data_IF_472899070871
#
_entry.id   IF_472899070871
#
_cell.length_a   1.000
_cell.length_b   1.000
_cell.length_c   1.000
_cell.angle_alpha   90.00
_cell.angle_beta   90.00
_cell.angle_gamma   90.00
#
_symmetry.space_group_name_H-M   'P 1'
#
loop_
_entity.id
_entity.type
_entity.pdbx_description
1 polymer ?
#
# COMPACT_ATOMS: atom_id res chain seq x y z
N UNK A 1 5.70 34.03 -2.70
CA UNK A 1 5.41 33.58 -4.11
C UNK A 1 4.88 34.71 -5.25
N UNK A 2 5.39 34.28 -6.20
CA UNK A 2 4.85 35.33 -7.41
C UNK A 2 3.66 34.79 -8.10
N UNK A 3 2.32 35.48 -7.90
CA UNK A 3 1.30 34.71 -8.75
C UNK A 3 1.56 34.66 -10.10
N UNK A 4 1.44 33.59 -10.47
CA UNK A 4 1.31 33.22 -11.73
C UNK A 4 0.44 33.82 -12.86
N UNK A 5 0.76 33.79 -13.84
CA UNK A 5 -0.26 34.67 -14.91
C UNK A 5 -0.79 33.52 -15.57
N UNK A 6 -1.90 34.13 -16.47
CA UNK A 6 -2.94 33.42 -16.81
C UNK A 6 -2.37 32.44 -17.94
N UNK A 7 -0.95 32.33 -18.16
CA UNK A 7 -0.62 31.35 -18.99
C UNK A 7 0.40 30.31 -18.94
N UNK A 8 0.69 30.26 -17.33
CA UNK A 8 1.67 29.71 -16.13
C UNK A 8 0.70 28.41 -15.48
N UNK A 9 1.22 27.63 -15.74
CA UNK A 9 0.88 25.94 -14.83
C UNK A 9 2.04 25.66 -14.20
N UNK A 10 2.07 25.12 -13.40
CA UNK A 10 2.59 24.62 -11.98
C UNK A 10 1.88 22.73 -11.98
N UNK A 11 2.77 21.67 -12.58
CA UNK A 11 2.19 20.42 -12.03
C UNK A 11 3.17 20.38 -10.63
N UNK A 12 2.39 19.83 -9.63
CA UNK A 12 2.95 19.85 -8.36
C UNK A 12 2.90 17.71 -8.22
N UNK A 13 4.37 17.27 -8.14
CA UNK A 13 4.61 15.72 -7.78
C UNK A 13 4.94 15.59 -6.71
N UNK A 14 4.15 14.47 -5.80
CA UNK A 14 4.74 14.32 -4.59
C UNK A 14 5.35 13.23 -4.53
N UNK A 15 6.73 12.74 -3.77
CA UNK A 15 7.32 11.80 -3.82
C UNK A 15 6.43 11.02 -3.19
N UNK A 16 5.91 10.92 -2.39
CA UNK A 16 5.35 9.63 -1.59
C UNK A 16 4.16 9.31 -2.77
N UNK A 17 3.78 9.35 -3.89
CA UNK A 17 3.05 8.95 -4.83
C UNK A 17 4.08 7.95 -5.22
N UNK A 18 5.15 8.19 -5.59
CA UNK A 18 5.75 6.81 -6.35
C UNK A 18 6.63 5.48 -5.30
N UNK A 19 6.62 6.00 -4.25
CA UNK A 19 6.65 5.43 -2.86
C UNK A 19 5.51 4.17 -2.80
N UNK A 20 4.48 4.64 -3.00
CA UNK A 20 2.73 4.47 -2.60
C UNK A 20 2.50 3.46 -3.85
N UNK A 21 2.71 4.02 -5.32
CA UNK A 21 2.71 3.02 -6.23
C UNK A 21 3.40 1.81 -6.20
N UNK A 22 4.52 1.63 -5.87
CA UNK A 22 5.96 0.97 -5.61
C UNK A 22 4.98 -0.50 -4.39
N UNK A 23 4.93 0.45 -3.70
CA UNK A 23 4.32 -0.51 -2.08
C UNK A 23 2.81 -0.93 -2.51
N UNK A 24 1.93 -0.59 -3.63
CA UNK A 24 1.02 -1.49 -3.65
C UNK A 24 1.30 -2.36 -5.52
N UNK A 25 2.74 -1.72 -6.39
CA UNK A 25 3.29 -2.80 -7.24
C UNK A 25 3.58 -3.88 -6.67
N UNK A 26 4.66 -3.84 -5.39
CA UNK A 26 5.69 -4.88 -4.76
C UNK A 26 4.50 -6.13 -4.76
N UNK A 27 3.27 -6.23 -3.93
CA UNK A 27 2.76 -7.44 -3.06
C UNK A 27 1.65 -7.80 -4.49
N UNK A 28 1.26 -6.70 -5.37
CA UNK A 28 0.67 -7.49 -6.87
C UNK A 28 1.91 -8.39 -7.39
N UNK A 29 3.21 -7.83 -7.76
CA UNK A 29 3.64 -8.24 -8.95
C UNK A 29 4.37 -9.81 -7.84
N UNK A 30 4.17 -10.06 -6.52
CA UNK A 30 4.34 -11.39 -5.63
C UNK A 30 3.14 -12.00 -6.23
N UNK A 31 1.96 -11.47 -6.26
CA UNK A 31 0.70 -12.17 -6.02
C UNK A 31 0.59 -12.55 -7.65
N UNK A 32 0.54 -12.31 -8.78
CA UNK A 32 0.25 -12.16 -10.32
C UNK A 32 1.38 -12.94 -10.62
N UNK A 33 2.85 -12.15 -10.79
CA UNK A 33 3.73 -12.93 -11.19
C UNK A 33 4.83 -13.74 -11.20
N UNK A 34 3.89 -15.10 -11.30
CA UNK A 34 4.70 -16.12 -10.89
C UNK A 34 5.15 -16.75 -11.99
N UNK A 35 6.86 -16.89 -12.28
CA UNK A 35 7.29 -17.99 -13.43
C UNK A 35 6.90 -19.52 -13.37
N UNK A 36 6.81 -20.10 -13.79
CA UNK A 36 5.99 -21.47 -14.08
C UNK A 36 7.07 -22.65 -13.57
N UNK A 37 8.50 -22.03 -12.93
CA UNK A 37 9.51 -23.04 -13.11
C UNK A 37 9.83 -23.09 -11.61
N UNK A 38 9.25 -22.10 -10.94
CA UNK A 38 9.55 -21.41 -9.46
C UNK A 38 8.34 -21.29 -9.22
N UNK A 39 7.71 -22.58 -8.00
CA UNK A 39 6.85 -22.71 -7.19
C UNK A 39 7.39 -21.75 -6.11
N UNK A 40 8.25 -20.75 -6.29
CA UNK A 40 8.47 -19.85 -5.95
C UNK A 40 7.50 -19.26 -4.23
N UNK A 41 7.97 -17.93 -3.07
CA UNK A 41 7.72 -18.01 -2.07
C UNK A 41 6.50 -16.55 -2.56
N UNK A 42 5.77 -16.19 -3.73
CA UNK A 42 4.80 -15.71 -3.68
C UNK A 42 3.43 -15.60 -2.97
N UNK A 43 2.76 -14.60 -2.58
CA UNK A 43 1.47 -14.05 -1.76
C UNK A 43 0.64 -14.80 -2.49
N UNK A 44 -0.58 -15.47 -2.15
CA UNK A 44 -1.86 -15.49 -2.59
C UNK A 44 -3.10 -14.13 -3.24
N UNK A 45 -3.69 -14.45 -3.45
CA UNK A 45 -4.93 -13.17 -3.94
C UNK A 45 -5.25 -12.61 -2.21
N UNK A 46 -5.76 -13.25 -1.63
CA UNK A 46 -6.36 -12.75 -0.43
C UNK A 46 -5.59 -12.31 0.33
N UNK A 47 -3.55 -13.03 0.80
CA UNK A 47 -2.82 -11.97 1.22
C UNK A 47 -2.78 -11.04 0.17
N UNK A 48 -2.40 -10.82 -0.70
CA UNK A 48 -2.43 -9.44 -1.56
C UNK A 48 -3.19 -8.82 -1.06
N UNK A 49 -4.81 -8.96 -1.19
CA UNK A 49 -5.67 -8.11 -0.40
C UNK A 49 -5.21 -7.38 0.82
N UNK A 50 -4.97 -8.44 1.93
CA UNK A 50 -4.50 -8.09 3.13
C UNK A 50 -3.45 -6.86 3.15
N UNK A 51 -2.72 -6.98 2.66
CA UNK A 51 -0.85 -6.21 2.20
C UNK A 51 -1.81 -5.23 2.15
N UNK A 52 -2.55 -5.28 0.43
CA UNK A 52 -3.14 -3.73 -0.08
C UNK A 52 -3.75 -2.59 1.09
N UNK A 53 -4.88 -3.43 2.07
CA UNK A 53 -5.81 -2.87 2.96
C UNK A 53 -4.56 -2.30 4.47
N UNK A 54 -3.47 -3.25 4.99
CA UNK A 54 -2.73 -2.89 5.72
C UNK A 54 -1.87 -1.55 5.55
N UNK A 55 -1.52 -1.28 3.97
CA UNK A 55 -0.86 -0.52 3.47
C UNK A 55 -1.74 1.05 3.58
N UNK A 56 -2.98 0.95 3.26
CA UNK A 56 -3.97 2.04 3.23
C UNK A 56 -3.49 2.43 4.83
N UNK A 57 -4.28 1.43 5.53
CA UNK A 57 -4.44 1.60 6.95
C UNK A 57 -3.68 2.52 7.56
N UNK A 58 -2.16 2.20 7.35
CA UNK A 58 -0.87 2.69 7.81
C UNK A 58 -0.65 4.68 7.61
N UNK A 59 -0.99 4.78 5.83
CA UNK A 59 -1.45 5.83 5.43
C UNK A 59 -1.70 6.58 6.08
N UNK A 60 -3.21 5.84 6.26
CA UNK A 60 -4.70 6.99 7.29
C UNK A 60 -3.94 7.18 8.69
N UNK A 61 -3.72 5.71 9.33
CA UNK A 61 -2.98 6.51 10.86
C UNK A 61 -1.81 7.10 11.02
N UNK A 62 -0.81 6.93 10.39
CA UNK A 62 0.42 7.64 10.72
C UNK A 62 0.91 8.65 9.33
N UNK A 63 0.41 8.64 8.41
CA UNK A 63 0.80 9.46 6.95
C UNK A 63 1.50 8.80 6.18
N UNK A 64 1.90 7.49 6.23
CA UNK A 64 3.25 7.00 5.82
C UNK A 64 2.83 5.83 5.14
N UNK A 65 4.02 5.50 4.08
CA UNK A 65 3.36 4.15 3.56
C UNK A 65 4.28 2.97 3.50
N UNK A 66 3.54 2.16 5.08
CA UNK A 66 4.18 1.34 5.29
C UNK A 66 3.22 0.18 5.02
N UNK A 67 3.97 -1.43 5.55
CA UNK A 67 3.11 -2.74 5.04
C UNK A 67 4.27 -3.63 5.68
N UNK A 68 3.19 -5.12 5.89
CA UNK A 68 3.85 -6.44 6.53
C UNK A 68 5.18 -6.54 5.65
N UNK A 69 5.55 -7.41 5.49
CA UNK A 69 6.84 -8.30 5.15
C UNK A 69 5.92 -9.06 4.67
N UNK A 70 6.78 -10.10 3.02
CA UNK A 70 6.26 -10.92 2.59
C UNK A 70 6.74 -11.30 1.72
N UNK A 71 7.18 -12.59 1.21
CA UNK A 71 8.35 -13.03 0.15
C UNK A 71 7.74 -12.72 -1.27
N UNK A 72 8.91 -12.52 -1.97
CA UNK A 72 8.78 -11.64 -3.41
C UNK A 72 10.77 -12.01 -3.82
N UNK A 73 10.67 -12.43 -4.64
CA UNK A 73 11.77 -12.19 -5.64
C UNK A 73 12.26 -11.16 -6.05
N UNK A 74 13.49 -10.72 -6.21
CA UNK A 74 14.22 -9.66 -6.84
C UNK A 74 13.59 -9.76 -8.24
N UNK A 75 13.28 -10.29 -9.46
CA UNK A 75 12.19 -10.49 -10.48
C UNK A 75 11.22 -9.89 -10.11
N UNK A 76 10.23 -10.06 -9.27
CA UNK A 76 8.96 -9.38 -9.15
C UNK A 76 9.41 -7.97 -8.47
N UNK A 77 10.66 -7.60 -7.69
CA UNK A 77 10.46 -6.45 -7.14
C UNK A 77 10.84 -5.36 -8.28
N UNK A 78 11.98 -6.25 -9.24
CA UNK A 78 12.16 -5.44 -10.94
C UNK A 78 10.70 -4.86 -11.54
N UNK A 79 9.73 -6.38 -11.80
CA UNK A 79 8.62 -6.36 -12.33
C UNK A 79 7.71 -4.40 -11.71
N UNK A 80 7.66 -4.96 -10.36
CA UNK A 80 6.84 -3.79 -9.46
C UNK A 80 7.85 -2.54 -9.51
N UNK A 81 8.65 -2.24 -9.79
CA UNK A 81 9.78 -0.95 -10.22
C UNK A 81 8.82 -0.60 -11.92
N UNK A 82 8.57 -1.52 -12.32
CA UNK A 82 8.39 -1.63 -13.68
C UNK A 82 6.85 -0.68 -13.53
N UNK A 83 6.25 -1.46 -13.06
CA UNK A 83 4.77 -0.85 -13.13
C UNK A 83 4.87 0.08 -12.37
N UNK A 84 4.94 0.50 -11.07
CA UNK A 84 5.10 1.63 -10.73
C UNK A 84 5.72 3.10 -11.84
N UNK A 85 6.86 2.84 -12.46
CA UNK A 85 7.28 4.22 -13.14
C UNK A 85 6.16 3.88 -14.53
N UNK A 86 6.06 3.21 -14.79
CA UNK A 86 4.32 3.33 -15.67
C UNK A 86 3.15 4.03 -15.40
N UNK A 87 3.05 3.49 -14.25
CA UNK A 87 2.05 4.20 -13.31
C UNK A 87 1.92 6.33 -12.94
N UNK A 88 3.32 6.14 -12.62
CA UNK A 88 3.61 7.42 -12.41
C UNK A 88 3.96 8.04 -13.48
N UNK A 89 4.30 7.44 -14.90
CA UNK A 89 4.34 8.68 -16.30
C UNK A 89 2.71 8.53 -16.29
N UNK A 90 2.20 7.72 -16.61
CA UNK A 90 0.61 8.35 -17.05
C UNK A 90 -0.55 8.83 -16.03
N UNK A 91 0.34 9.07 -14.61
CA UNK A 91 -0.26 10.55 -13.65
C UNK A 91 0.41 11.87 -14.22
N UNK A 92 1.73 11.67 -14.22
CA UNK A 92 2.61 13.05 -14.74
C UNK A 92 1.74 13.55 -16.07
N UNK A 93 1.74 12.64 -17.12
CA UNK A 93 1.23 12.69 -18.20
C UNK A 93 -0.57 13.15 -18.68
N UNK A 94 -1.30 12.53 -17.18
CA UNK A 94 -2.42 13.01 -17.02
C UNK A 94 -2.58 14.71 -16.82
N UNK A 95 -1.62 14.65 -15.92
CA UNK A 95 -1.38 16.33 -15.23
C UNK A 95 -1.59 17.26 -16.93
N UNK A 96 -0.33 16.94 -17.55
CA UNK A 96 0.27 17.40 -18.38
C UNK A 96 -0.96 17.21 -19.53
N UNK A 97 -1.58 16.48 -19.80
CA UNK A 97 -3.07 16.64 -20.24
C UNK A 97 -3.87 17.51 -19.94
N UNK A 98 -4.49 17.95 -18.89
CA UNK A 98 -5.01 19.08 -18.35
C UNK A 98 -4.78 20.52 -18.84
N UNK A 99 -3.64 20.87 -18.55
CA UNK A 99 -2.07 21.69 -19.28
C UNK A 99 -2.54 21.82 -20.45
N UNK A 100 -2.56 20.69 -21.21
CA UNK A 100 -3.18 20.71 -22.66
C UNK A 100 -4.35 21.02 -23.28
N UNK A 101 -5.39 20.88 -22.36
CA UNK A 101 -6.56 21.06 -22.46
C UNK A 101 -6.69 22.66 -22.72
N UNK A 102 -6.32 23.31 -21.23
CA UNK A 102 -6.86 24.59 -21.25
C UNK A 102 -6.04 25.18 -21.98
N UNK A 103 -4.42 25.23 -22.69
CA UNK A 103 -4.43 25.81 -23.73
C UNK A 103 -4.99 25.60 -24.74
N UNK A 104 -5.62 24.45 -25.22
CA UNK A 104 -6.19 24.18 -26.86
C UNK A 104 -7.54 24.66 -26.67
N UNK A 105 -8.46 24.76 -25.28
CA UNK A 105 -9.60 25.11 -25.64
C UNK A 105 -10.23 25.28 -24.05
N UNK A 106 -9.75 26.69 -23.72
CA UNK A 106 -9.87 26.87 -22.61
C UNK A 106 -11.66 26.99 -22.14
N UNK A 107 -12.31 26.60 -20.93
CA UNK A 107 -13.51 26.78 -20.55
C UNK A 107 -14.49 26.45 -21.25
N UNK A 108 -14.43 25.20 -22.42
CA UNK A 108 -15.24 24.82 -23.31
C UNK A 108 -15.51 23.31 -22.23
N UNK A 109 -15.04 22.37 -21.65
CA UNK A 109 -14.94 21.02 -21.24
C UNK A 109 -15.84 21.29 -19.88
N UNK A 110 -16.86 20.35 -19.30
CA UNK A 110 -16.65 19.96 -17.90
C UNK A 110 -15.70 19.44 -17.18
N UNK A 111 -15.48 19.39 -16.04
CA UNK A 111 -14.86 18.80 -15.62
C UNK A 111 -14.33 17.29 -15.48
N UNK A 112 -15.81 16.53 -16.32
CA UNK A 112 -15.56 15.34 -16.27
C UNK A 112 -15.50 15.00 -17.72
N UNK A 113 -15.50 15.36 -18.56
CA UNK A 113 -15.00 15.33 -19.91
C UNK A 113 -13.63 15.67 -19.83
N UNK A 114 -12.86 16.71 -19.21
CA UNK A 114 -11.65 17.08 -19.12
C UNK A 114 -10.74 16.52 -18.08
N UNK A 115 -11.27 15.61 -17.43
CA UNK A 115 -10.79 13.95 -17.08
C UNK A 115 -10.21 13.28 -17.85
N UNK A 116 -11.00 13.13 -18.67
CA UNK A 116 -11.04 12.19 -19.97
C UNK A 116 -10.48 12.13 -20.79
N UNK A 117 -10.32 13.76 -21.07
CA UNK A 117 -9.13 14.19 -22.59
C UNK A 117 -8.11 14.10 -21.72
N UNK A 118 -7.96 14.30 -20.70
CA UNK A 118 -6.04 14.11 -19.77
C UNK A 118 -5.91 12.64 -20.02
N UNK A 119 -6.74 11.98 -19.67
CA UNK A 119 -6.37 10.51 -19.46
C UNK A 119 -6.26 9.71 -20.99
N UNK A 120 -6.85 10.58 -22.09
CA UNK A 120 -6.93 10.35 -23.47
C UNK A 120 -5.26 10.68 -23.84
N UNK A 121 -5.35 12.28 -23.60
CA UNK A 121 -4.01 12.55 -23.29
C UNK A 121 -2.39 11.65 -23.09
N UNK A 122 -2.77 11.27 -21.76
CA UNK A 122 -1.54 10.29 -20.87
C UNK A 122 -1.44 8.91 -21.78
N UNK A 123 -2.46 8.07 -21.87
CA UNK A 123 -2.16 7.05 -22.59
C UNK A 123 -1.44 7.25 -23.81
N UNK A 124 -2.07 8.02 -24.71
CA UNK A 124 -1.57 8.54 -26.37
C UNK A 124 -0.07 8.79 -26.21
N UNK A 125 0.32 9.74 -25.13
CA UNK A 125 1.88 10.30 -25.51
C UNK A 125 2.57 9.21 -24.29
N UNK A 126 2.17 8.18 -23.73
CA UNK A 126 2.95 7.29 -23.22
C UNK A 126 2.97 6.10 -24.11
N UNK A 127 2.09 5.43 -25.17
CA UNK A 127 2.41 4.82 -26.05
C UNK A 127 2.70 5.11 -27.21
N UNK A 128 2.93 6.47 -27.79
CA UNK A 128 3.99 7.16 -28.63
C UNK A 128 5.00 6.64 -28.16
N UNK A 129 5.37 7.11 -26.54
CA UNK A 129 6.59 7.08 -26.17
C UNK A 129 7.57 5.80 -26.26
N UNK A 130 6.43 4.95 -25.47
CA UNK A 130 7.22 3.60 -25.78
C UNK A 130 7.14 3.41 -27.16
N UNK A 131 6.67 3.41 -28.26
CA UNK A 131 6.60 3.12 -29.58
C UNK A 131 7.90 3.95 -30.53
N UNK A 132 8.06 4.76 -30.07
CA UNK A 132 9.32 5.91 -30.45
C UNK A 132 10.20 5.60 -29.53
N UNK A 133 11.02 4.37 -28.91
CA UNK A 133 12.08 3.96 -28.20
C UNK A 133 12.89 3.08 -29.53
N UNK A 134 13.52 3.44 -30.26
CA UNK A 134 14.73 2.98 -31.19
C UNK A 134 14.24 1.62 -31.59
N UNK A 135 14.41 1.62 -33.35
CA UNK A 135 15.28 0.77 -34.31
C UNK A 135 15.65 -0.50 -34.07
N UNK A 136 15.10 -1.50 -32.88
CA UNK A 136 15.03 -2.55 -32.74
C UNK A 136 12.98 -3.23 -32.34
N UNK A 137 13.29 -4.05 -32.84
CA UNK A 137 11.52 -4.64 -33.01
C UNK A 137 10.96 -4.52 -32.04
N UNK A 138 9.68 -3.36 -32.26
CA UNK A 138 8.75 -2.98 -31.44
C UNK A 138 8.34 -3.96 -30.01
N UNK A 139 9.02 -3.80 -28.74
CA UNK A 139 8.75 -4.95 -27.79
C UNK A 139 7.47 -4.89 -27.42
N UNK A 140 6.97 -6.08 -27.51
CA UNK A 140 5.39 -5.62 -27.39
C UNK A 140 5.49 -5.94 -25.28
N UNK A 141 6.32 -6.27 -24.93
CA UNK A 141 6.14 -6.02 -23.65
C UNK A 141 6.68 -4.59 -23.07
N UNK A 142 7.42 -3.96 -23.15
CA UNK A 142 6.91 -2.38 -23.22
C UNK A 142 5.48 -1.69 -23.76
N UNK A 143 5.31 -1.45 -24.42
CA UNK A 143 3.44 -1.22 -25.15
C UNK A 143 2.60 -1.98 -23.54
N UNK A 144 2.65 -3.32 -23.27
CA UNK A 144 1.76 -3.99 -21.90
C UNK A 144 2.19 -3.38 -20.71
N UNK A 145 3.44 -3.35 -20.86
CA UNK A 145 3.51 -2.84 -19.00
C UNK A 145 3.10 -1.32 -19.04
N UNK A 146 3.48 -0.28 -19.98
CA UNK A 146 2.81 0.74 -19.83
C UNK A 146 1.50 0.94 -20.00
N UNK A 147 0.90 0.24 -20.85
CA UNK A 147 -0.81 0.40 -20.50
C UNK A 147 -1.19 -0.22 -18.87
N UNK A 148 -0.85 -1.45 -18.50
CA UNK A 148 -0.58 -2.18 -17.29
C UNK A 148 -0.50 -1.65 -15.98
N UNK A 149 0.66 -0.05 -16.25
CA UNK A 149 1.07 0.80 -15.13
C UNK A 149 0.07 1.44 -15.13
N UNK A 150 -0.67 2.49 -16.26
CA UNK A 150 -2.08 3.56 -16.71
C UNK A 150 -3.35 2.54 -15.89
N UNK A 151 -3.65 1.40 -16.20
CA UNK A 151 -4.60 0.95 -15.24
C UNK A 151 -4.45 0.03 -13.91
N UNK A 152 -3.07 0.34 -13.59
CA UNK A 152 -2.57 0.30 -12.03
C UNK A 152 -2.85 1.46 -11.16
N UNK A 153 -2.92 2.55 -11.82
CA UNK A 153 -3.17 4.05 -10.89
C UNK A 153 -4.47 4.03 -11.60
N UNK A 154 -5.26 3.66 -12.05
CA UNK A 154 -7.03 3.60 -11.52
C UNK A 154 -7.41 2.75 -11.07
N UNK A 155 -7.11 1.48 -10.90
CA UNK A 155 -7.42 0.35 -9.92
C UNK A 155 -6.60 1.23 -8.66
N UNK A 156 -5.56 1.51 -8.22
CA UNK A 156 -5.45 1.87 -6.92
C UNK A 156 -6.50 3.19 -6.45
N UNK A 157 -6.63 4.22 -7.52
CA UNK A 157 -7.73 4.95 -7.24
C UNK A 157 -8.71 4.32 -6.94
N UNK A 158 -9.13 3.47 -7.55
CA UNK A 158 -11.10 2.69 -7.42
C UNK A 158 -10.85 2.32 -5.77
N UNK A 159 -10.03 1.73 -5.25
CA UNK A 159 -9.29 1.38 -4.12
C UNK A 159 -9.26 2.47 -3.30
N UNK A 160 -9.15 3.36 -3.35
CA UNK A 160 -9.16 4.26 -2.31
C UNK A 160 -10.19 4.93 -2.28
N UNK A 161 -11.06 5.42 -3.59
CA UNK A 161 -12.35 5.78 -3.61
C UNK A 161 -13.03 5.12 -2.41
N UNK A 162 -13.34 3.49 -2.58
CA UNK A 162 -14.11 2.57 -1.66
C UNK A 162 -13.37 2.94 0.06
N UNK A 163 -12.34 2.87 -0.04
CA UNK A 163 -11.54 3.45 1.42
C UNK A 163 -12.33 5.03 1.98
N UNK A 164 -13.00 5.58 1.12
CA UNK A 164 -13.21 7.06 1.31
C UNK A 164 -11.96 8.45 1.69
N UNK A 165 -11.15 7.50 1.12
CA UNK A 165 -9.35 8.31 0.87
C UNK A 165 -9.85 9.15 -0.61
N UNK A 166 -10.57 9.77 -0.87
CA UNK A 166 -10.54 10.21 -2.06
C UNK A 166 -9.92 12.13 -1.59
N UNK A 167 -8.37 12.46 -2.43
CA UNK A 167 -7.94 13.54 -2.25
C UNK A 167 -8.72 14.40 -2.43
N UNK A 168 -9.97 14.53 -3.88
CA UNK A 168 -11.02 15.66 -3.79
C UNK A 168 -12.09 15.42 -4.42
N UNK A 169 -13.02 16.00 -2.87
CA UNK A 169 -14.41 15.20 -3.46
C UNK A 169 -15.25 15.48 -4.69
N UNK A 170 -15.40 14.66 -5.64
CA UNK A 170 -16.61 14.79 -6.50
C UNK A 170 -16.52 15.41 -8.01
N UNK A 171 -14.78 15.26 -7.98
CA UNK A 171 -14.27 15.97 -9.08
C UNK A 171 -14.46 14.96 -10.67
N UNK A 172 -13.89 14.06 -9.77
CA UNK A 172 -12.76 12.80 -11.22
C UNK A 172 -14.23 11.41 -11.47
N UNK A 173 -14.52 11.30 -12.15
CA UNK A 173 -14.75 10.05 -12.71
C UNK A 173 -15.12 9.33 -12.46
N UNK A 174 -15.54 7.81 -11.80
CA UNK A 174 -15.62 6.84 -11.26
C UNK A 174 -14.39 5.87 -12.44
N UNK A 175 -13.19 5.62 -11.49
CA UNK A 175 -12.06 4.79 -11.70
C UNK A 175 -12.16 4.01 -12.91
N UNK A 176 -13.55 2.97 -12.74
CA UNK A 176 -14.07 1.97 -13.53
C UNK A 176 -14.05 2.45 -15.22
N UNK A 177 -15.08 3.95 -14.94
CA UNK A 177 -15.44 4.59 -16.29
C UNK A 177 -14.33 5.33 -16.86
N UNK A 178 -13.21 5.80 -16.31
CA UNK A 178 -11.99 6.34 -16.06
C UNK A 178 -10.79 4.95 -17.75
N UNK A 179 -11.45 3.79 -17.35
CA UNK A 179 -10.12 2.29 -17.10
C UNK A 179 -10.99 2.26 -18.89
N UNK A 180 -12.71 2.14 -18.68
CA UNK A 180 -13.47 1.67 -20.22
C UNK A 180 -12.68 3.22 -21.10
N UNK A 181 -12.72 4.49 -20.68
CA UNK A 181 -12.49 5.15 -21.77
C UNK A 181 -10.92 4.69 -22.16
N UNK A 182 -10.16 4.32 -21.55
CA UNK A 182 -8.51 4.03 -21.78
C UNK A 182 -8.25 2.50 -22.38
N UNK A 183 -9.43 1.56 -22.83
CA UNK A 183 -9.66 0.59 -23.38
C UNK A 183 -10.18 0.92 -24.43
N UNK A 184 -10.98 1.65 -24.84
CA UNK A 184 -11.51 2.16 -26.15
C UNK A 184 -10.43 3.17 -26.39
N UNK A 185 -9.96 3.74 -25.77
CA UNK A 185 -8.93 4.77 -26.67
C UNK A 185 -7.21 3.85 -27.54
N UNK A 186 -6.76 2.61 -26.10
CA UNK A 186 -5.69 1.89 -26.48
C UNK A 186 -6.85 1.16 -27.77
N UNK A 187 -8.07 0.72 -27.90
CA UNK A 187 -8.22 -0.16 -29.32
C UNK A 187 -8.07 0.72 -30.81
N UNK A 188 -7.67 1.88 -30.22
CA UNK A 188 -7.34 2.72 -31.81
C UNK A 188 -6.19 2.71 -31.76
N UNK A 189 -5.59 2.13 -31.45
CA UNK A 189 -3.96 2.24 -31.55
C UNK A 189 -3.44 0.83 -31.94
N UNK A 190 -4.40 -0.27 -32.00
CA UNK A 190 -4.09 -1.58 -32.06
C UNK A 190 -4.39 -1.86 -33.48
N UNK A 191 -3.92 -2.66 -34.38
CA UNK A 191 -3.81 -3.27 -36.08
C UNK A 191 -5.14 -3.94 -35.79
N UNK A 192 -4.91 -4.58 -34.33
CA UNK A 192 -5.75 -6.13 -34.63
C UNK A 192 -6.06 -6.42 -33.01
N UNK A 193 -7.25 -7.59 -32.61
CA UNK A 193 -7.43 -8.29 -31.26
C UNK A 193 -6.00 -8.81 -31.11
N UNK A 194 -5.32 -9.66 -31.80
CA UNK A 194 -4.42 -10.09 -31.08
C UNK A 194 -3.17 -9.45 -30.70
N UNK A 195 -2.79 -7.62 -31.13
CA UNK A 195 -2.56 -6.69 -30.63
C UNK A 195 -2.65 -6.50 -29.39
N UNK A 196 -4.20 -5.89 -29.50
CA UNK A 196 -5.59 -5.78 -28.32
C UNK A 196 -5.14 -6.36 -26.97
N UNK A 197 -4.90 -7.78 -27.05
CA UNK A 197 -4.91 -8.85 -26.07
C UNK A 197 -3.86 -8.84 -25.51
N UNK A 198 -2.65 -8.84 -26.21
CA UNK A 198 -1.14 -8.93 -26.30
C UNK A 198 -0.99 -7.39 -24.96
N UNK A 199 -1.35 -6.59 -25.50
CA UNK A 199 -1.02 -5.36 -24.67
C UNK A 199 -1.97 -5.11 -23.09
N UNK A 200 -3.12 -5.67 -23.74
CA UNK A 200 -3.96 -5.86 -22.46
C UNK A 200 -3.56 -7.10 -21.53
N UNK A 201 -3.49 -7.83 -22.07
CA UNK A 201 -2.97 -9.08 -20.99
C UNK A 201 -2.69 -8.68 -19.24
N UNK A 202 -1.37 -8.13 -19.14
CA UNK A 202 -0.98 -7.79 -17.59
C UNK A 202 -1.79 -6.84 -17.75
N UNK A 203 -2.82 -6.10 -17.83
CA UNK A 203 -3.58 -5.21 -17.16
C UNK A 203 -4.92 -6.52 -16.86
N UNK A 204 -5.55 -7.39 -17.63
CA UNK A 204 -6.58 -7.96 -17.04
C UNK A 204 -6.16 -8.60 -16.02
N UNK A 205 -5.26 -8.94 -15.83
CA UNK A 205 -4.33 -9.64 -14.83
C UNK A 205 -4.38 -9.24 -13.41
N UNK A 206 -3.70 -7.68 -13.47
CA UNK A 206 -3.93 -6.49 -12.35
C UNK A 206 -5.43 -6.34 -11.80
N UNK A 207 -6.14 -6.19 -13.05
CA UNK A 207 -7.89 -6.53 -12.81
C UNK A 207 -8.73 -7.15 -11.84
N UNK A 208 -8.00 -8.16 -12.27
CA UNK A 208 -8.56 -9.92 -11.35
C UNK A 208 -8.28 -9.38 -10.03
N UNK A 209 -6.98 -9.39 -9.81
CA UNK A 209 -6.71 -9.05 -8.53
C UNK A 209 -6.80 -8.34 -7.30
N UNK A 210 -7.43 -7.25 -8.46
CA UNK A 210 -7.82 -5.78 -7.72
C UNK A 210 -9.81 -6.16 -7.39
N UNK A 211 -10.06 -6.92 -8.49
CA UNK A 211 -11.87 -7.22 -8.30
C UNK A 211 -11.55 -8.39 -6.29
N UNK A 212 -10.39 -8.81 -6.49
CA UNK A 212 -10.57 -9.60 -5.35
C UNK A 212 -10.18 -8.64 -3.64
N UNK A 213 -9.55 -7.63 -4.02
CA UNK A 213 -9.73 -6.61 -3.21
C UNK A 213 -10.77 -6.05 -2.93
N UNK A 214 -11.19 -5.20 -3.68
CA UNK A 214 -12.54 -4.81 -3.21
C UNK A 214 -13.57 -5.71 -2.76
N UNK A 215 -13.82 -7.13 -3.04
CA UNK A 215 -14.67 -7.86 -2.09
C UNK A 215 -14.26 -7.80 -1.11
N UNK A 216 -13.04 -7.93 -0.80
CA UNK A 216 -12.50 -8.36 0.82
C UNK A 216 -12.93 -7.00 1.52
N UNK A 217 -12.82 -5.68 0.84
CA UNK A 217 -13.56 -4.16 1.08
C UNK A 217 -14.52 -4.25 1.27
N UNK A 218 -15.44 -4.82 0.42
CA UNK A 218 -17.13 -4.53 0.23
C UNK A 218 -17.53 -5.92 1.30
N UNK A 219 -16.94 -6.59 1.26
CA UNK A 219 -17.20 -7.76 2.72
C UNK A 219 -16.87 -8.34 3.05
N UNK A 220 -15.90 -7.74 3.89
CA UNK A 220 -15.06 -8.06 5.53
C UNK A 220 -15.48 -9.62 6.05
N UNK A 221 -16.87 -9.55 6.23
CA UNK A 221 -17.32 -10.86 6.88
C UNK A 221 -16.30 -11.81 6.09
N UNK A 222 -17.13 -12.39 4.88
CA UNK A 222 -16.53 -13.28 4.53
C UNK A 222 -15.11 -13.15 4.47
N UNK A 223 -14.37 -12.50 4.37
CA UNK A 223 -12.68 -12.94 5.01
C UNK A 223 -12.30 -12.90 5.86
N UNK A 224 -13.13 -12.56 7.17
CA UNK A 224 -13.06 -11.99 8.69
C UNK A 224 -12.61 -13.23 9.18
N UNK A 225 -13.62 -14.69 8.95
CA UNK A 225 -12.27 -15.45 9.83
C UNK A 225 -11.17 -15.88 9.96
N UNK A 226 -10.57 -15.74 8.10
CA UNK A 226 -9.02 -16.28 7.95
C UNK A 226 -8.33 -15.01 8.50
N UNK A 227 -8.10 -14.20 8.27
CA UNK A 227 -7.68 -12.89 8.84
C UNK A 227 -7.90 -13.18 10.78
N UNK A 228 -8.78 -13.06 10.88
CA UNK A 228 -9.23 -13.05 12.70
C UNK A 228 -8.13 -14.54 13.42
N UNK A 229 -8.38 -15.55 12.62
CA UNK A 229 -7.79 -16.51 12.24
C UNK A 229 -5.90 -16.24 12.69
N UNK A 230 -5.41 -15.59 11.84
CA UNK A 230 -3.97 -15.82 11.88
C UNK A 230 -3.14 -14.51 12.50
N UNK A 231 -4.44 -13.49 13.04
CA UNK A 231 -4.07 -12.00 13.90
C UNK A 231 -4.10 -12.92 15.27
N UNK A 232 -4.88 -13.55 15.31
CA UNK A 232 -4.82 -14.53 17.17
C UNK A 232 -3.84 -15.55 17.36
N UNK A 233 -3.63 -15.93 16.37
CA UNK A 233 -2.09 -17.03 16.10
C UNK A 233 -0.69 -15.70 16.44
N UNK A 234 -0.94 -14.42 15.44
CA UNK A 234 0.02 -13.78 16.23
C UNK A 234 0.07 -13.11 17.18
N UNK A 235 -0.98 -12.91 17.58
CA UNK A 235 -1.26 -12.35 19.04
C UNK A 235 -0.45 -13.60 20.28
N UNK A 236 -0.50 -14.71 19.87
CA UNK A 236 -0.95 -15.54 20.71
C UNK A 236 0.82 -15.84 20.80
N UNK A 237 1.05 -15.43 19.61
CA UNK A 237 3.17 -15.69 19.85
C UNK A 237 3.45 -14.82 20.37
N UNK A 238 3.43 -13.21 20.28
CA UNK A 238 3.67 -12.27 20.69
C UNK A 238 3.62 -12.30 22.20
N UNK A 239 2.28 -12.86 22.83
CA UNK A 239 2.19 -13.08 23.89
C UNK A 239 2.99 -14.18 24.89
N UNK A 240 2.94 -14.83 24.29
CA UNK A 240 4.13 -16.52 24.70
C UNK A 240 5.66 -15.79 24.62
N UNK A 241 5.89 -15.18 23.70
CA UNK A 241 7.55 -14.71 23.28
C UNK A 241 7.57 -13.45 24.46
N UNK A 242 6.85 -12.71 24.68
CA UNK A 242 6.75 -11.59 26.13
C UNK A 242 6.31 -12.38 27.80
N UNK A 243 6.32 -13.29 27.70
CA UNK A 243 5.71 -14.29 29.07
C UNK A 243 6.90 -14.79 28.88
N UNK A 244 7.60 -15.71 28.47
CA UNK A 244 8.75 -16.21 28.18
C UNK A 244 9.98 -14.91 28.59
N UNK A 245 10.38 -14.22 27.92
CA UNK A 245 11.15 -12.88 28.18
C UNK A 245 11.24 -12.37 29.30
N UNK A 246 9.64 -12.26 30.08
CA UNK A 246 9.42 -11.41 31.20
C UNK A 246 9.36 -12.71 32.60
N UNK A 247 9.98 -13.80 32.43
CA UNK A 247 9.31 -14.71 33.18
C UNK A 247 10.49 -14.29 34.35
N UNK A 248 11.79 -14.37 34.05
CA UNK A 248 12.97 -14.01 35.01
C UNK A 248 13.51 -12.23 35.80
N UNK A 249 14.16 -12.73 37.09
CA UNK A 249 14.40 -11.23 37.41
C UNK A 249 14.47 -10.33 36.92
N UNK A 250 15.20 -10.37 35.62
CA UNK A 250 15.47 -9.60 34.70
C UNK A 250 15.15 -9.66 33.40
N UNK A 251 14.43 -9.05 32.37
CA UNK A 251 14.02 -9.74 31.11
C UNK A 251 15.10 -9.83 30.28
N UNK A 252 14.77 -10.93 29.35
CA UNK A 252 15.40 -11.45 28.21
C UNK A 252 15.26 -10.27 27.00
N UNK A 253 15.99 -8.91 26.86
CA UNK A 253 15.87 -8.24 25.96
C UNK A 253 16.38 -8.56 24.67
N UNK A 254 17.77 -9.66 24.30
CA UNK A 254 17.80 -9.87 23.80
C UNK A 254 17.44 -10.69 22.91
N UNK A 255 16.43 -12.26 23.33
CA UNK A 255 16.03 -12.83 22.83
C UNK A 255 14.65 -12.00 22.02
N UNK A 256 14.14 -11.37 23.07
CA UNK A 256 12.75 -10.29 22.41
C UNK A 256 13.18 -9.41 21.59
N UNK A 257 13.92 -8.43 21.55
CA UNK A 257 14.18 -7.73 20.07
C UNK A 257 15.11 -8.28 19.19
N UNK A 258 15.65 -10.07 19.28
CA UNK A 258 15.78 -10.33 18.10
C UNK A 258 14.28 -11.10 17.42
N UNK A 259 13.50 -11.60 18.41
CA UNK A 259 12.76 -12.27 17.62
C UNK A 259 11.57 -11.09 17.57
N UNK A 260 10.72 -10.35 18.11
CA UNK A 260 9.43 -10.06 18.33
C UNK A 260 9.67 -9.35 17.20
N UNK A 261 10.31 -8.56 16.01
CA UNK A 261 10.26 -7.58 14.96
C UNK A 261 10.16 -8.77 14.07
N UNK A 262 10.08 -10.01 14.01
CA UNK A 262 9.87 -10.95 12.91
C UNK A 262 8.39 -10.99 13.12
N UNK A 263 7.79 -10.95 14.39
CA UNK A 263 6.60 -11.23 14.10
C UNK A 263 5.91 -9.84 13.86
N UNK A 264 6.38 -8.60 14.77
CA UNK A 264 5.40 -7.24 14.00
C UNK A 264 5.65 -7.44 12.50
N UNK A 265 6.50 -7.71 11.86
CA UNK A 265 6.52 -7.61 9.98
C UNK A 265 5.74 -8.28 9.20
N UNK A 266 4.53 -9.80 10.25
CA UNK A 266 3.61 -10.51 9.74
C UNK A 266 2.86 -9.62 9.86
N UNK A 267 2.41 -8.21 9.93
CA UNK A 267 1.53 -7.10 9.85
C UNK A 267 -0.04 -7.52 10.84
N UNK A 268 -0.92 -6.86 11.09
CA UNK A 268 -2.34 -6.98 11.88
C UNK A 268 -1.91 -5.80 12.74
N UNK A 269 -1.38 -4.72 12.63
CA UNK A 269 -1.23 -3.54 13.72
C UNK A 269 -1.94 -3.14 14.68
N UNK A 270 -3.64 -3.05 14.10
CA UNK A 270 -4.55 -3.05 14.92
C UNK A 270 -4.65 -4.09 16.48
N UNK A 271 -4.72 -5.11 16.21
CA UNK A 271 -5.46 -6.35 16.54
C UNK A 271 -3.86 -6.43 17.72
N UNK A 272 -2.53 -6.12 17.28
CA UNK A 272 -1.39 -6.50 17.64
C UNK A 272 -1.40 -5.06 19.21
N UNK A 273 -2.13 -3.92 18.70
CA UNK A 273 -1.68 -2.83 19.53
C UNK A 273 -3.12 -3.15 20.44
N UNK A 274 -3.81 -3.36 20.24
CA UNK A 274 -5.62 -3.52 20.92
C UNK A 274 -5.16 -4.59 21.93
N UNK A 275 -4.43 -5.91 21.24
CA UNK A 275 -4.61 -6.78 22.27
C UNK A 275 -2.89 -7.37 22.98
N UNK A 276 -2.11 -6.78 22.75
CA UNK A 276 -0.47 -6.95 23.71
C UNK A 276 -0.24 -5.76 23.90
N UNK A 277 -0.09 -4.43 23.04
CA UNK A 277 0.14 -3.08 23.73
C UNK A 277 -0.59 -2.74 24.43
N UNK A 278 -2.05 -2.42 24.58
CA UNK A 278 -2.62 -1.47 25.45
C UNK A 278 -3.00 -2.62 26.51
N UNK A 279 -2.75 -4.05 26.27
CA UNK A 279 -2.60 -4.50 27.58
C UNK A 279 -1.56 -5.02 28.44
N UNK A 280 -0.20 -4.27 27.97
CA UNK A 280 0.88 -4.03 28.79
C UNK A 280 0.87 -2.88 29.44
N UNK A 281 0.36 -1.67 28.69
CA UNK A 281 0.20 -0.46 29.03
C UNK A 281 -0.68 -0.35 30.27
N UNK A 282 -2.35 -0.77 30.59
CA UNK A 282 -3.01 -1.12 31.38
C UNK A 282 -2.31 -2.04 33.10
N UNK A 283 -1.62 -3.21 31.98
CA UNK A 283 -1.06 -3.42 32.99
C UNK A 283 0.06 -3.25 33.84
N UNK A 284 0.56 -2.06 33.33
CA UNK A 284 1.77 -1.23 33.80
C UNK A 284 0.89 -0.07 34.91
N UNK A 285 -0.27 0.72 34.44
CA UNK A 285 -1.20 1.37 34.83
C UNK A 285 -1.57 0.56 36.33
N UNK A 286 -1.87 -0.61 36.13
CA UNK A 286 -2.08 -0.88 37.42
C UNK A 286 -1.17 -1.43 38.37
N UNK A 287 -0.14 -1.08 37.72
CA UNK A 287 1.13 -1.86 38.82
C UNK A 287 1.56 -0.62 39.96
N UNK A 288 1.34 0.70 38.79
CA UNK A 288 2.15 1.94 39.11
C UNK A 288 0.46 2.47 40.34
N UNK A 289 -0.19 2.50 40.14
CA UNK A 289 -1.90 2.50 40.62
C UNK A 289 -1.30 1.99 42.42
N UNK A 290 -0.92 0.09 42.17
CA UNK A 290 -0.57 0.04 43.24
C UNK A 290 0.16 0.25 44.41
N UNK A 291 1.06 0.92 43.42
CA UNK A 291 2.58 1.08 44.31
C UNK A 291 2.49 2.05 44.93
N UNK A 292 1.75 3.56 44.01
CA UNK A 292 1.40 4.47 44.61
C UNK A 292 0.68 4.68 46.29
N UNK A 293 -0.27 3.31 46.26
CA UNK A 293 -1.01 2.93 47.48
C UNK A 293 -0.43 2.28 48.66
N UNK A 294 1.21 1.90 48.56
CA UNK A 294 1.55 1.89 49.79
C UNK A 294 2.18 0.35 48.74
N UNK A 295 2.37 -0.12 48.08
CA UNK A 295 2.56 -1.39 47.33
C UNK A 295 4.40 -1.41 47.84
N UNK A 296 4.71 -2.08 47.63
CA UNK A 296 6.20 -3.01 48.31
C UNK A 296 7.20 -2.59 46.99
N UNK A 297 8.51 -2.31 46.88
CA UNK A 297 9.21 -2.54 45.67
C UNK A 297 9.42 -4.16 45.15
N UNK A 298 8.70 -5.07 45.45
CA UNK A 298 8.20 -5.95 44.75
C UNK A 298 7.40 -6.19 43.39
N UNK A 299 6.56 -5.06 44.20
CA UNK A 299 5.19 -4.99 43.06
C UNK A 299 5.53 -4.21 41.27
N UNK A 300 6.64 -3.07 41.81
CA UNK A 300 7.75 -2.97 40.73
C UNK A 300 8.31 -3.79 39.99
N UNK A 301 8.89 -4.96 40.20
CA UNK A 301 9.09 -6.00 39.56
C UNK A 301 7.72 -7.39 39.23
N UNK A 302 7.00 -6.55 39.13
CA UNK A 302 5.43 -7.83 38.32
C UNK A 302 6.36 -7.89 37.45
N UNK A 303 5.30 -8.94 36.76
CA UNK A 303 5.87 -9.24 35.21
C UNK A 303 4.97 -8.06 33.86
N UNK A 304 4.10 -7.57 34.61
CA UNK A 304 3.70 -6.63 33.83
C UNK A 304 4.31 -5.01 33.45
N UNK A 305 5.43 -4.86 34.43
CA UNK A 305 6.34 -3.89 34.30
C UNK A 305 7.35 -4.21 33.53
N UNK A 306 7.58 -6.11 33.61
CA UNK A 306 8.81 -6.17 32.64
C UNK A 306 8.28 -6.37 31.41
N UNK A 307 7.25 -6.41 31.10
CA UNK A 307 6.59 -6.77 29.72
C UNK A 307 6.08 -5.14 28.92
N UNK A 308 5.74 -4.51 29.65
CA UNK A 308 5.87 -2.97 29.11
C UNK A 308 7.30 -2.53 29.15
N UNK A 309 8.24 -3.01 29.92
CA UNK A 309 9.63 -2.24 29.65
C UNK A 309 10.14 -3.02 28.45
N UNK A 310 10.13 -4.11 28.08
CA UNK A 310 10.47 -4.91 26.67
C UNK A 310 9.80 -4.50 25.56
N UNK A 311 8.45 -4.03 25.66
CA UNK A 311 7.71 -3.36 24.56
C UNK A 311 8.15 -2.00 24.28
N UNK A 312 8.28 -1.24 25.43
CA UNK A 312 8.89 0.17 25.43
C UNK A 312 10.12 0.09 25.02
N UNK A 313 11.07 -0.23 25.30
CA UNK A 313 12.70 -0.89 24.36
C UNK A 313 12.62 -1.15 22.72
N UNK A 314 11.39 -2.27 22.85
CA UNK A 314 11.40 -2.72 21.33
C UNK A 314 11.17 -1.38 20.34
N UNK A 315 10.35 -0.28 20.76
CA UNK A 315 9.98 0.64 19.76
C UNK A 315 11.78 1.20 19.46
N UNK A 316 12.70 1.46 19.93
CA UNK A 316 13.77 1.96 19.18
C UNK A 316 14.44 0.57 17.93
N UNK A 317 13.80 -0.16 18.26
CA UNK A 317 14.38 -0.82 17.10
C UNK A 317 13.22 -1.68 16.14
N UNK A 318 12.23 -0.38 15.73
CA UNK A 318 10.98 -0.66 15.01
C UNK A 318 11.70 0.10 14.06
N UNK A 319 11.22 -0.23 12.66
CA UNK A 319 11.50 0.92 11.37
C UNK A 319 10.18 1.90 11.47
N UNK A 320 10.10 3.34 10.97
CA UNK A 320 9.09 4.22 10.47
C UNK A 320 8.57 3.93 9.34
N UNK A 321 6.48 4.14 9.33
CA UNK A 321 6.07 4.64 11.01
C UNK A 321 6.08 3.96 11.92
N UNK A 322 6.06 2.58 12.45
CA UNK A 322 5.78 1.76 13.07
C UNK A 322 6.22 2.38 14.51
N UNK A 323 7.15 2.90 14.75
CA UNK A 323 7.97 3.33 15.84
C UNK A 323 7.07 4.19 16.65
N UNK A 324 7.18 5.41 15.71
CA UNK A 324 6.24 6.43 16.35
C UNK A 324 4.65 6.55 16.75
N UNK A 325 4.01 5.05 16.19
CA UNK A 325 2.67 5.01 16.37
C UNK A 325 2.85 4.33 17.61
N UNK A 326 3.62 3.24 17.85
CA UNK A 326 3.84 1.68 18.94
C UNK A 326 4.78 2.89 20.09
N UNK A 327 5.44 3.74 20.01
CA UNK A 327 5.70 4.96 20.94
C UNK A 327 4.54 5.76 21.33
N UNK A 328 3.52 5.88 20.76
CA UNK A 328 2.54 6.70 21.33
C UNK A 328 1.51 5.92 22.22
N UNK A 329 1.25 4.82 21.32
CA UNK A 329 0.56 4.04 22.27
C UNK A 329 1.26 3.42 23.37
N UNK A 330 2.24 3.33 23.93
CA UNK A 330 3.16 2.93 25.54
C UNK A 330 3.19 3.79 25.72
N UNK A 331 3.00 5.62 25.43
CA UNK A 331 3.04 6.83 26.52
C UNK A 331 2.18 6.39 27.52
N UNK A 332 2.71 6.36 28.54
CA UNK A 332 1.97 6.62 30.23
C UNK A 332 1.87 8.23 30.43
N UNK A 333 1.06 8.76 29.65
CA UNK A 333 -0.02 10.08 30.14
C UNK A 333 -0.52 9.98 30.80
#
# INVERSE_FOLDING_TARGET
MTPLGDDQFVVVLHSGLFEFLYQIARPLASAVFRMQDAAGPGIDDPEFARVVAEIFWWREVAGEMFGPEYAVTDHQKTLANLLAMRAERFLLAHELGHVSVVLSSPGILDEAEEESVADIAALTWSMLASNLSSNEAKDPMWAMLTYAGAELALQIWNVMSRLNLEFLHGVHPPAMARIDVLRKTLRTFCDSDAMYDTITMAAIVIERAFTQVHQIIDQPEGHAEMFERQAKLLVSDLRRLLEDCSADVTPDYYRFYEAAPRLFARGYPEQVIEEVLMQAVDGMRDTLAKAREGGTFIDINSRAFKQYKLLFGLTEHMPEPARLIFAHYLSLD
#
